data_IF_332327843856
#
_entry.id   IF_332327843856
#
_cell.length_a   1.000
_cell.length_b   1.000
_cell.length_c   1.000
_cell.angle_alpha   90.00
_cell.angle_beta   90.00
_cell.angle_gamma   90.00
#
_symmetry.space_group_name_H-M   'P 1'
#
loop_
_entity.id
_entity.type
_entity.pdbx_description
1 polymer ?
#
# COMPACT_ATOMS: atom_id res chain seq x y z
N UNK A 1 31.78 -58.17 9.70
CA UNK A 1 30.49 -57.22 10.85
C UNK A 1 30.69 -56.03 10.63
N UNK A 2 30.20 -55.62 9.71
CA UNK A 2 29.95 -53.61 10.11
C UNK A 2 28.76 -53.19 9.98
N UNK A 3 28.53 -52.54 11.70
CA UNK A 3 27.22 -52.16 11.73
C UNK A 3 26.49 -51.30 11.35
N UNK A 4 25.70 -51.08 11.14
CA UNK A 4 24.62 -49.95 9.80
C UNK A 4 24.81 -48.92 11.05
N UNK A 5 25.16 -47.86 10.51
CA UNK A 5 24.31 -46.17 11.17
C UNK A 5 23.46 -46.04 10.94
N UNK A 6 23.15 -45.56 11.91
CA UNK A 6 21.43 -44.92 12.43
C UNK A 6 21.61 -43.53 11.92
N UNK A 7 20.62 -43.10 10.70
CA UNK A 7 20.95 -42.02 10.46
C UNK A 7 19.42 -41.47 11.27
N UNK A 8 19.96 -40.34 12.40
CA UNK A 8 19.20 -39.46 12.86
C UNK A 8 18.14 -38.71 12.02
N UNK A 9 17.30 -39.18 11.98
CA UNK A 9 15.80 -38.20 11.31
C UNK A 9 15.93 -37.24 12.44
N UNK A 10 16.71 -35.94 11.35
CA UNK A 10 15.99 -35.02 12.69
C UNK A 10 14.44 -34.42 12.23
N UNK A 11 13.60 -34.81 13.36
CA UNK A 11 12.15 -34.20 13.64
C UNK A 11 12.02 -33.24 13.10
N UNK A 12 11.65 -32.34 12.12
CA UNK A 12 11.09 -30.91 11.71
C UNK A 12 10.61 -30.37 13.18
N UNK A 13 10.90 -29.69 13.36
CA UNK A 13 9.98 -28.23 14.52
C UNK A 13 8.66 -28.45 13.61
N UNK A 14 7.48 -28.67 14.19
CA UNK A 14 5.82 -28.18 13.55
C UNK A 14 6.42 -26.89 14.41
N UNK A 15 5.98 -25.46 12.93
CA UNK A 15 5.98 -24.61 13.74
C UNK A 15 4.60 -23.70 14.14
N UNK A 16 4.82 -23.27 15.40
CA UNK A 16 3.60 -22.98 15.94
C UNK A 16 2.50 -22.33 15.39
N UNK A 17 1.22 -23.10 15.20
CA UNK A 17 0.05 -22.88 14.80
C UNK A 17 -0.88 -21.55 15.08
N UNK A 18 -1.27 -20.28 14.75
CA UNK A 18 -1.35 -19.39 15.00
C UNK A 18 -2.43 -18.48 14.07
N UNK A 19 -3.96 -18.54 14.99
CA UNK A 19 -5.41 -18.21 14.21
C UNK A 19 -5.06 -16.46 14.55
N UNK A 20 -4.97 -15.88 13.37
CA UNK A 20 -5.42 -14.14 13.51
C UNK A 20 -6.35 -13.85 12.47
N UNK A 21 -7.10 -12.98 13.04
CA UNK A 21 -8.63 -12.80 12.89
C UNK A 21 -7.67 -10.90 12.47
N UNK A 22 -8.25 -10.80 11.24
CA UNK A 22 -7.81 -9.51 10.29
C UNK A 22 -9.45 -8.60 10.66
N UNK A 23 -8.45 -7.15 10.68
CA UNK A 23 -9.69 -6.28 10.75
C UNK A 23 -10.47 -6.38 9.46
N UNK A 24 -10.55 -6.65 8.00
CA UNK A 24 -10.97 -7.28 6.85
C UNK A 24 -12.03 -8.52 6.87
N UNK A 25 -12.86 -7.68 5.37
CA UNK A 25 -14.05 -8.81 4.92
C UNK A 25 -13.20 -10.01 4.61
N UNK A 26 -13.36 -10.65 4.28
CA UNK A 26 -13.17 -12.36 3.28
C UNK A 26 -12.65 -11.70 2.12
N UNK A 27 -11.73 -11.72 1.39
CA UNK A 27 -10.89 -10.96 -0.17
C UNK A 27 -12.09 -11.88 -0.98
N UNK A 28 -12.49 -10.89 -1.95
CA UNK A 28 -13.38 -10.59 -3.04
C UNK A 28 -12.36 -9.89 -4.37
N UNK A 29 -13.37 -9.42 -5.59
CA UNK A 29 -12.50 -8.99 -6.70
C UNK A 29 -12.52 -7.70 -6.14
N UNK A 30 -12.93 -7.08 -5.00
CA UNK A 30 -12.92 -5.31 -5.01
C UNK A 30 -12.12 -5.39 -3.52
N UNK A 31 -11.41 -6.11 -3.17
CA UNK A 31 -10.52 -6.39 -2.07
C UNK A 31 -8.79 -5.53 -2.63
N UNK A 32 -8.61 -5.03 -2.14
CA UNK A 32 -7.25 -3.96 -2.18
C UNK A 32 -5.91 -4.91 -2.63
N UNK A 33 -5.55 -4.79 -3.66
CA UNK A 33 -4.57 -6.10 -3.90
C UNK A 33 -3.20 -6.26 -3.15
N UNK A 34 -3.14 -5.17 -2.04
CA UNK A 34 -2.32 -5.32 -0.78
C UNK A 34 -2.86 -6.50 0.04
N UNK A 35 -4.07 -6.32 0.13
CA UNK A 35 -4.27 -7.11 1.60
C UNK A 35 -4.55 -8.98 0.77
N UNK A 36 -4.87 -8.78 -0.60
CA UNK A 36 -5.30 -10.39 -1.12
C UNK A 36 -3.79 -10.87 -0.76
N UNK A 37 -2.64 -10.31 -1.45
CA UNK A 37 -1.15 -10.71 -1.80
C UNK A 37 -0.84 -11.24 -0.26
N UNK A 38 -1.38 -10.37 0.92
CA UNK A 38 -0.79 -10.09 2.07
C UNK A 38 -1.07 -11.93 2.83
N UNK A 39 -2.28 -12.42 2.33
CA UNK A 39 -3.06 -13.24 2.75
C UNK A 39 -2.77 -14.50 2.23
N UNK A 40 -2.36 -14.74 1.15
CA UNK A 40 -1.72 -15.56 0.24
C UNK A 40 -0.33 -15.89 0.41
N UNK A 41 0.42 -14.73 0.66
CA UNK A 41 1.82 -14.94 1.22
C UNK A 41 1.97 -15.44 2.91
N UNK A 42 1.11 -15.47 3.63
CA UNK A 42 1.23 -16.15 4.65
C UNK A 42 1.70 -17.33 4.94
N UNK A 43 2.29 -18.07 5.99
CA UNK A 43 2.85 -19.72 5.67
C UNK A 43 1.54 -20.22 6.32
N UNK A 44 1.47 -21.38 5.74
CA UNK A 44 0.71 -22.29 6.79
C UNK A 44 0.38 -22.65 8.30
N UNK A 45 2.00 -21.92 8.81
CA UNK A 45 1.43 -22.22 10.54
C UNK A 45 0.41 -20.80 10.70
N UNK A 46 0.14 -19.82 9.78
CA UNK A 46 -1.12 -19.04 10.08
C UNK A 46 -2.42 -18.83 9.59
N UNK A 47 -3.26 -19.00 10.16
CA UNK A 47 -4.66 -19.68 9.89
C UNK A 47 -5.47 -18.40 9.83
N UNK A 48 -5.74 -17.40 8.82
CA UNK A 48 -6.38 -16.32 8.59
C UNK A 48 -7.88 -16.72 8.84
N UNK A 49 -8.37 -15.85 9.68
CA UNK A 49 -9.96 -15.92 9.94
C UNK A 49 -10.42 -13.97 9.34
N UNK A 50 -11.03 -13.79 8.70
CA UNK A 50 -11.71 -12.83 8.51
C UNK A 50 -12.87 -12.26 9.10
N UNK A 51 -13.11 -10.58 9.26
CA UNK A 51 -14.09 -9.84 10.16
C UNK A 51 -15.23 -9.95 10.03
N UNK A 52 -15.93 -10.75 11.09
CA UNK A 52 -17.93 -10.23 11.39
C UNK A 52 -17.07 -9.68 12.54
N UNK A 53 -18.42 -8.99 13.12
CA UNK A 53 -18.87 -8.66 14.94
C UNK A 53 -18.76 -9.96 15.48
N UNK A 54 -19.77 -10.87 14.52
CA UNK A 54 -20.14 -11.98 15.69
C UNK A 54 -18.41 -13.11 16.13
N UNK A 55 -17.80 -12.85 14.51
CA UNK A 55 -17.05 -13.95 15.39
C UNK A 55 -15.88 -12.76 15.98
N UNK A 56 -15.67 -11.83 15.79
CA UNK A 56 -14.62 -10.83 16.50
C UNK A 56 -15.10 -10.94 18.02
N UNK A 57 -16.58 -11.00 18.31
CA UNK A 57 -16.74 -11.12 20.22
C UNK A 57 -17.09 -12.81 20.53
N UNK A 58 -17.38 -13.50 19.27
CA UNK A 58 -17.48 -15.00 19.90
C UNK A 58 -17.06 -16.27 19.57
N UNK A 59 -15.74 -15.65 19.22
CA UNK A 59 -15.04 -16.50 18.18
C UNK A 59 -13.66 -16.91 19.31
N UNK A 60 -13.03 -17.36 19.13
CA UNK A 60 -11.70 -17.51 19.42
C UNK A 60 -10.65 -17.44 18.38
N UNK A 61 -9.29 -16.60 18.65
CA UNK A 61 -8.24 -16.66 17.97
C UNK A 61 -7.09 -15.62 18.54
N UNK A 62 -5.97 -16.09 18.13
CA UNK A 62 -4.58 -15.81 18.92
C UNK A 62 -4.50 -14.33 19.41
N UNK A 63 -4.77 -13.65 17.40
CA UNK A 63 -4.05 -12.45 17.50
C UNK A 63 -5.50 -11.45 16.77
N UNK A 64 -5.52 -10.20 16.74
CA UNK A 64 -6.17 -9.35 16.52
C UNK A 64 -5.36 -8.83 15.44
N UNK A 65 -5.32 -8.52 14.13
CA UNK A 65 -4.44 -7.72 13.09
C UNK A 65 -5.54 -6.65 12.57
N UNK A 66 -5.40 -5.44 12.96
CA UNK A 66 -6.09 -4.54 12.22
C UNK A 66 -5.07 -3.63 11.34
N UNK A 67 -5.99 -3.05 10.56
CA UNK A 67 -5.46 -2.32 9.51
C UNK A 67 -5.68 -0.57 9.23
N UNK A 68 -6.98 -0.48 9.22
CA UNK A 68 -7.90 0.51 9.25
C UNK A 68 -8.75 0.63 10.48
N UNK A 69 -8.49 0.86 11.44
CA UNK A 69 -9.74 0.72 12.68
C UNK A 69 -10.51 1.71 12.83
N UNK A 70 -10.33 2.56 11.96
CA UNK A 70 -11.60 3.55 11.55
C UNK A 70 -12.55 2.85 11.07
N UNK A 71 -12.72 1.98 10.05
CA UNK A 71 -13.81 1.35 9.73
C UNK A 71 -14.57 0.68 10.42
N UNK A 72 -13.88 -0.10 11.63
CA UNK A 72 -14.66 -0.30 12.39
C UNK A 72 -15.47 0.51 13.67
N UNK A 73 -15.14 1.80 13.02
CA UNK A 73 -15.78 2.61 14.33
C UNK A 73 -16.94 3.12 13.52
N UNK A 74 -16.99 3.15 11.88
CA UNK A 74 -17.63 4.55 11.58
C UNK A 74 -19.12 3.78 10.25
N UNK A 75 -19.69 4.25 10.22
CA UNK A 75 -20.67 4.19 9.29
C UNK A 75 -22.27 5.21 8.97
N UNK A 76 -22.02 5.38 7.56
CA UNK A 76 -22.92 6.51 7.02
C UNK A 76 -23.92 6.99 7.67
N UNK A 77 -24.38 6.89 8.49
CA UNK A 77 -25.45 6.60 9.66
C UNK A 77 -25.20 7.32 11.19
N UNK A 78 -25.38 8.37 11.41
CA UNK A 78 -25.67 8.49 13.06
C UNK A 78 -26.12 7.08 14.23
N UNK A 79 -26.76 6.50 13.92
CA UNK A 79 -27.30 5.27 14.91
C UNK A 79 -26.73 4.42 14.70
N UNK A 80 -26.20 4.22 13.04
CA UNK A 80 -25.40 3.18 12.75
C UNK A 80 -23.70 3.10 13.53
N UNK A 81 -23.39 4.41 13.24
CA UNK A 81 -21.89 4.80 14.02
C UNK A 81 -22.20 4.30 15.46
N UNK A 82 -23.12 4.88 16.29
CA UNK A 82 -23.18 4.80 17.82
C UNK A 82 -22.92 2.95 18.18
N UNK A 83 -23.95 2.60 17.08
CA UNK A 83 -24.02 1.05 17.17
C UNK A 83 -22.63 0.40 16.88
N UNK A 84 -21.82 0.68 15.86
CA UNK A 84 -20.46 0.46 15.64
C UNK A 84 -19.64 0.57 16.36
N UNK A 85 -19.70 1.84 17.50
CA UNK A 85 -18.36 2.05 18.19
C UNK A 85 -18.97 1.63 19.87
N UNK A 86 -20.68 0.72 20.18
CA UNK A 86 -20.78 0.03 21.19
C UNK A 86 -20.47 -0.96 20.94
N UNK A 87 -20.18 -1.65 19.75
CA UNK A 87 -19.86 -2.98 19.52
C UNK A 87 -18.14 -3.60 19.28
N UNK A 88 -17.42 -2.32 18.99
CA UNK A 88 -16.31 -1.49 19.05
C UNK A 88 -15.82 -1.81 20.93
N UNK A 89 -16.41 -0.84 21.20
CA UNK A 89 -16.10 -1.21 22.98
C UNK A 89 -16.06 -2.21 23.57
N UNK A 90 -17.52 -3.21 23.24
CA UNK A 90 -17.53 -4.63 23.88
C UNK A 90 -15.96 -5.56 23.31
N UNK A 91 -16.13 -5.22 21.80
CA UNK A 91 -14.45 -6.36 21.05
C UNK A 91 -13.31 -5.65 22.11
N UNK A 92 -13.13 -4.37 22.56
CA UNK A 92 -12.44 -3.71 22.84
C UNK A 92 -12.14 -4.80 24.63
N UNK A 93 -12.91 -4.40 25.53
CA UNK A 93 -13.21 -4.75 26.19
C UNK A 93 -13.22 -6.26 26.66
N UNK A 94 -13.67 -7.30 25.22
CA UNK A 94 -12.77 -8.66 25.02
C UNK A 94 -11.41 -8.82 25.45
N UNK A 95 -10.89 -8.46 24.14
CA UNK A 95 -9.46 -7.81 24.15
C UNK A 95 -9.15 -8.14 25.71
N UNK A 96 -8.95 -7.11 26.26
CA UNK A 96 -8.73 -6.65 27.47
C UNK A 96 -9.02 -7.75 28.30
N UNK A 97 -9.58 -8.66 28.24
CA UNK A 97 -10.07 -9.81 29.46
C UNK A 97 -9.30 -11.04 29.45
N UNK A 98 -9.52 -11.01 27.68
CA UNK A 98 -8.47 -12.36 27.52
C UNK A 98 -7.21 -12.35 27.47
N UNK A 99 -6.68 -10.74 27.53
CA UNK A 99 -5.28 -10.89 27.15
C UNK A 99 -4.71 -11.05 25.56
N UNK A 100 -5.78 -11.19 24.82
CA UNK A 100 -5.51 -11.18 23.27
C UNK A 100 -4.71 -9.98 22.84
N UNK A 101 -3.91 -10.37 22.06
CA UNK A 101 -2.93 -9.19 21.62
C UNK A 101 -3.39 -8.40 20.29
N UNK A 102 -3.13 -7.06 19.79
CA UNK A 102 -3.71 -6.49 18.74
C UNK A 102 -2.16 -6.67 18.40
N UNK A 103 -1.96 -6.40 16.87
CA UNK A 103 -1.42 -6.13 16.11
C UNK A 103 -1.85 -5.19 14.80
N UNK A 104 -1.27 -4.59 14.44
CA UNK A 104 -1.76 -3.05 13.72
C UNK A 104 -0.36 -2.65 12.71
N UNK A 105 -1.19 -2.63 11.74
CA UNK A 105 0.02 -2.06 10.14
C UNK A 105 -0.48 -0.32 10.33
N UNK A 106 0.35 0.37 9.91
CA UNK A 106 0.60 1.78 9.87
C UNK A 106 0.10 2.39 8.88
N UNK A 107 -0.53 2.25 7.76
CA UNK A 107 -1.19 2.32 6.23
C UNK A 107 -1.05 4.04 6.00
N UNK A 108 -1.23 4.74 7.15
CA UNK A 108 -1.27 6.15 7.47
C UNK A 108 -0.78 6.98 8.32
N UNK A 109 0.14 8.16 8.90
CA UNK A 109 0.34 8.61 10.13
C UNK A 109 -0.46 9.16 10.72
N UNK A 110 -2.05 9.13 10.36
CA UNK A 110 -3.10 10.43 11.30
C UNK A 110 -4.42 9.68 10.20
N UNK A 111 -5.38 9.61 10.97
CA UNK A 111 -6.73 9.25 10.15
C UNK A 111 -6.75 10.74 9.60
N UNK A 112 -7.82 10.49 8.30
CA UNK A 112 -7.71 11.29 7.02
C UNK A 112 -8.59 12.36 7.63
N UNK A 113 -9.48 11.76 8.40
CA UNK A 113 -10.78 12.64 9.24
C UNK A 113 -10.94 12.63 10.61
N UNK A 114 -11.24 13.54 11.39
CA UNK A 114 -11.10 13.76 12.88
C UNK A 114 -12.81 13.51 13.32
N UNK A 115 -13.26 12.73 13.49
CA UNK A 115 -15.00 12.71 13.25
C UNK A 115 -15.29 12.46 15.22
N UNK A 116 -14.70 13.25 16.35
CA UNK A 116 -15.49 13.68 17.28
C UNK A 116 -14.12 12.85 18.18
N UNK A 117 -14.52 13.10 19.79
CA UNK A 117 -14.16 12.56 20.54
C UNK A 117 -14.37 11.37 21.34
N UNK A 118 -15.22 10.48 21.28
CA UNK A 118 -15.99 9.19 21.02
C UNK A 118 -14.81 8.13 19.99
N UNK A 119 -14.87 8.49 18.89
CA UNK A 119 -13.69 7.77 18.03
C UNK A 119 -12.23 8.05 18.41
N UNK A 120 -12.12 9.42 18.81
CA UNK A 120 -10.19 9.44 19.41
C UNK A 120 -10.30 8.75 20.40
N UNK A 121 -11.21 8.32 21.51
CA UNK A 121 -11.15 7.53 22.76
C UNK A 121 -11.24 6.17 22.63
N UNK A 122 -11.86 5.37 21.12
CA UNK A 122 -11.65 4.28 21.14
C UNK A 122 -10.41 4.09 20.43
N UNK A 123 -10.15 5.09 19.63
CA UNK A 123 -8.73 4.63 18.94
C UNK A 123 -7.49 4.47 19.78
N UNK A 124 -7.65 5.79 20.84
CA UNK A 124 -6.61 5.74 21.64
C UNK A 124 -6.75 4.08 23.29
N UNK A 125 -8.11 3.70 22.62
CA UNK A 125 -7.86 2.51 23.81
C UNK A 125 -7.98 0.86 22.78
N UNK A 126 -7.45 1.35 21.54
CA UNK A 126 -6.75 0.04 20.28
C UNK A 126 -5.81 0.45 20.54
N UNK A 127 -5.05 1.71 20.59
CA UNK A 127 -3.67 1.97 20.85
C UNK A 127 -2.69 1.73 21.81
N UNK A 128 -3.34 1.50 22.95
CA UNK A 128 -3.09 0.89 24.10
C UNK A 128 -2.98 -0.45 24.08
N UNK A 129 -4.04 -1.23 23.64
CA UNK A 129 -4.03 -2.79 23.33
C UNK A 129 -2.79 -3.24 22.54
N UNK A 130 -2.95 -1.99 21.65
CA UNK A 130 -1.55 -2.33 20.66
C UNK A 130 -0.30 -3.01 21.11
N UNK A 131 0.25 -4.66 20.74
CA UNK A 131 1.46 -4.83 21.29
C UNK A 131 2.54 -5.10 20.69
N UNK A 132 2.15 -4.75 18.98
CA UNK A 132 3.03 -4.46 18.08
C UNK A 132 2.36 -3.44 16.92
N UNK A 133 3.13 -3.09 16.53
CA UNK A 133 3.23 -2.04 15.50
C UNK A 133 4.10 -2.49 13.98
N UNK A 134 3.65 -2.43 13.02
CA UNK A 134 3.78 -2.54 11.56
C UNK A 134 3.85 -1.43 10.80
N UNK A 135 5.05 -1.19 10.51
CA UNK A 135 4.97 0.18 9.41
C UNK A 135 5.83 -0.50 8.09
N UNK A 136 4.65 0.20 7.32
CA UNK A 136 5.26 -0.61 5.87
C UNK A 136 6.06 0.30 5.00
N UNK A 137 6.47 1.47 5.66
CA UNK A 137 8.06 2.25 5.13
C UNK A 137 8.83 2.59 6.49
N UNK A 138 10.18 2.05 6.07
CA UNK A 138 11.03 2.28 7.30
C UNK A 138 11.05 4.06 8.15
N UNK A 139 10.94 5.12 6.71
CA UNK A 139 11.00 6.70 7.61
C UNK A 139 9.27 6.80 8.55
N UNK A 140 8.40 5.79 8.31
CA UNK A 140 7.36 5.88 9.13
C UNK A 140 8.01 5.59 10.70
N UNK A 141 7.95 6.69 11.84
CA UNK A 141 8.18 6.76 12.77
C UNK A 141 7.80 5.91 13.69
N UNK A 142 8.04 5.16 13.88
CA UNK A 142 7.77 3.92 15.47
C UNK A 142 7.17 4.34 16.67
N UNK A 143 6.32 3.17 16.47
CA UNK A 143 5.09 3.79 18.11
C UNK A 143 5.75 2.54 19.23
N UNK A 144 5.36 3.03 20.47
CA UNK A 144 5.83 1.59 21.49
C UNK A 144 4.58 1.30 21.79
N UNK A 145 4.43 -0.05 22.17
CA UNK A 145 5.57 -0.49 22.52
C UNK A 145 6.88 -1.34 21.95
N UNK A 146 6.40 -1.81 20.52
CA UNK A 146 7.56 -2.49 19.79
C UNK A 146 6.64 -1.90 18.31
N UNK A 147 7.61 -1.68 17.26
CA UNK A 147 7.45 -1.29 15.87
C UNK A 147 8.01 -2.07 15.03
N UNK A 148 7.54 -3.13 14.29
CA UNK A 148 8.41 -4.38 13.17
C UNK A 148 8.50 -3.14 11.85
N UNK A 149 9.35 -3.36 11.02
CA UNK A 149 9.24 -3.12 9.92
C UNK A 149 9.07 -3.45 8.34
N UNK A 150 8.09 -3.86 8.24
CA UNK A 150 7.67 -4.48 7.21
C UNK A 150 7.15 -3.81 6.02
N UNK A 151 8.09 -3.86 4.50
CA UNK A 151 7.82 -3.22 4.17
C UNK A 151 6.51 -3.59 3.22
N UNK A 152 6.47 -2.27 2.08
CA UNK A 152 4.74 -2.50 1.59
C UNK A 152 5.34 -3.56 0.34
N UNK A 153 4.15 -4.69 0.02
CA UNK A 153 4.81 -5.36 -0.84
C UNK A 153 4.59 -5.03 -2.66
N UNK A 154 5.41 -5.50 -3.49
CA UNK A 154 5.23 -5.36 -4.39
C UNK A 154 3.95 -5.66 -5.45
N UNK A 155 3.44 -5.18 -6.65
CA UNK A 155 2.47 -5.79 -7.52
C UNK A 155 3.30 -6.61 -8.90
N UNK A 156 3.94 -6.78 -8.74
CA UNK A 156 4.75 -7.77 -10.30
C UNK A 156 4.23 -9.25 -10.23
N UNK A 157 3.98 -9.84 -9.26
CA UNK A 157 3.21 -11.28 -9.10
C UNK A 157 1.37 -10.98 -9.69
N UNK A 158 1.31 -10.15 -9.15
CA UNK A 158 -0.48 -9.90 -9.41
C UNK A 158 -0.22 -9.26 -10.78
N UNK A 159 0.31 -8.37 -11.04
CA UNK A 159 0.14 -8.31 -12.86
C UNK A 159 0.60 -9.16 -14.07
N UNK A 160 1.54 -9.97 -13.39
CA UNK A 160 2.25 -11.02 -14.14
C UNK A 160 1.73 -11.61 -15.23
N UNK A 161 0.32 -11.94 -15.05
CA UNK A 161 -0.74 -12.54 -16.52
C UNK A 161 -1.32 -11.91 -17.22
N UNK A 162 -1.08 -10.50 -16.90
CA UNK A 162 -1.68 -9.31 -17.59
C UNK A 162 -1.13 -8.79 -18.51
N UNK A 163 -1.18 -8.83 -19.53
CA UNK A 163 -0.90 -8.48 -21.18
C UNK A 163 -0.92 -6.53 -20.71
N UNK A 164 0.75 -6.29 -20.95
CA UNK A 164 1.23 -4.94 -20.90
C UNK A 164 1.55 -4.65 -22.51
N UNK A 165 1.16 -3.28 -22.39
CA UNK A 165 1.46 -2.05 -23.67
C UNK A 165 2.73 -2.18 -23.44
N UNK A 166 2.88 -1.98 -25.07
CA UNK A 166 4.55 -1.27 -25.32
C UNK A 166 4.47 -0.27 -25.24
N UNK A 167 5.30 0.70 -24.74
CA UNK A 167 5.78 2.27 -24.24
C UNK A 167 6.15 3.18 -25.13
N UNK A 168 5.14 3.88 -25.00
CA UNK A 168 4.56 5.05 -26.47
C UNK A 168 5.76 6.03 -25.93
N UNK A 169 6.98 6.52 -26.68
CA UNK A 169 7.38 7.71 -26.52
C UNK A 169 6.87 9.20 -26.29
N UNK A 170 7.32 9.53 -25.49
CA UNK A 170 6.59 11.02 -24.94
C UNK A 170 5.55 11.12 -24.04
N UNK A 171 4.89 9.56 -23.86
CA UNK A 171 3.80 9.22 -23.22
C UNK A 171 4.05 9.27 -21.66
N UNK A 172 3.00 10.36 -21.01
CA UNK A 172 3.36 10.73 -19.43
C UNK A 172 2.32 10.30 -18.75
N UNK A 173 2.09 9.54 -17.83
CA UNK A 173 1.13 9.06 -17.10
C UNK A 173 0.68 9.75 -15.58
N UNK A 174 -0.46 9.98 -14.95
CA UNK A 174 -1.05 10.08 -14.45
C UNK A 174 -2.38 9.18 -13.88
N UNK A 175 -1.94 8.19 -12.70
CA UNK A 175 -3.17 7.23 -12.41
C UNK A 175 -3.64 6.89 -11.18
N UNK A 176 -4.81 6.43 -10.73
CA UNK A 176 -4.78 6.60 -9.41
C UNK A 176 -6.12 7.16 -9.27
N UNK A 177 -6.97 7.34 -7.67
CA UNK A 177 -7.83 7.86 -7.54
C UNK A 177 -7.32 9.52 -7.64
N UNK A 178 -8.46 10.16 -8.40
CA UNK A 178 -7.70 11.32 -8.47
C UNK A 178 -8.35 12.63 -7.14
N UNK A 179 -7.57 12.89 -6.71
CA UNK A 179 -8.12 13.67 -5.33
C UNK A 179 -7.18 15.44 -5.30
N UNK A 180 -7.93 16.09 -4.88
CA UNK A 180 -6.67 17.35 -5.36
C UNK A 180 -5.29 17.30 -4.46
N UNK A 181 -4.75 16.68 -3.41
CA UNK A 181 -3.62 16.05 -2.50
C UNK A 181 -2.64 15.65 -3.83
N UNK A 182 -3.23 15.15 -4.84
CA UNK A 182 -2.35 14.69 -5.62
C UNK A 182 -1.86 15.03 -6.78
N UNK A 183 -1.92 16.59 -6.97
CA UNK A 183 -1.66 17.76 -7.73
C UNK A 183 -2.07 17.75 -9.20
N UNK A 184 -3.30 16.96 -9.74
CA UNK A 184 -3.37 16.86 -10.71
C UNK A 184 -4.15 17.66 -11.52
N UNK A 185 -4.21 18.94 -10.57
CA UNK A 185 -4.44 20.51 -11.89
C UNK A 185 -2.56 20.93 -11.35
N UNK A 186 -1.73 20.84 -10.63
CA UNK A 186 -0.80 21.34 -11.18
C UNK A 186 -0.27 20.54 -12.60
N UNK A 187 -0.38 19.27 -12.79
CA UNK A 187 0.47 18.36 -13.77
C UNK A 187 -0.56 19.08 -14.67
N UNK A 188 -1.45 19.36 -15.03
CA UNK A 188 -2.30 19.96 -16.41
C UNK A 188 -1.93 21.26 -16.42
N UNK A 189 -1.58 22.24 -15.38
CA UNK A 189 -0.78 23.70 -15.58
C UNK A 189 0.42 23.98 -16.13
N UNK A 190 1.22 22.58 -16.03
CA UNK A 190 2.41 22.63 -16.24
C UNK A 190 2.53 21.96 -17.69
N UNK A 191 1.69 20.87 -18.01
CA UNK A 191 1.45 20.58 -19.15
C UNK A 191 1.08 21.77 -20.69
N UNK A 192 0.27 22.34 -20.01
CA UNK A 192 0.10 23.72 -21.08
C UNK A 192 1.55 24.47 -21.30
N UNK A 193 2.25 24.54 -20.06
CA UNK A 193 3.17 24.91 -20.69
C UNK A 193 4.67 24.53 -21.17
N UNK A 194 4.41 23.14 -21.14
CA UNK A 194 4.93 22.54 -22.25
C UNK A 194 5.36 22.76 -23.56
N UNK A 195 6.34 23.31 -24.44
CA UNK A 195 6.32 23.49 -25.48
C UNK A 195 6.92 22.04 -26.44
N UNK A 196 6.40 21.21 -26.64
CA UNK A 196 7.14 20.02 -26.93
C UNK A 196 5.28 19.25 -27.47
N UNK A 197 4.88 18.92 -29.04
CA UNK A 197 4.21 18.08 -29.60
C UNK A 197 4.20 16.92 -29.73
N UNK A 198 5.58 16.34 -29.06
CA UNK A 198 5.73 14.92 -29.08
C UNK A 198 5.34 14.31 -27.24
N UNK A 199 5.06 15.11 -26.48
CA UNK A 199 4.61 14.81 -25.31
C UNK A 199 3.29 14.99 -25.19
N UNK A 200 2.61 14.12 -24.72
CA UNK A 200 1.48 13.67 -24.60
C UNK A 200 1.07 13.35 -22.81
N UNK A 201 -0.23 13.55 -21.86
CA UNK A 201 -0.31 13.13 -21.07
C UNK A 201 -1.70 12.62 -21.00
N UNK A 202 -1.86 11.47 -20.47
CA UNK A 202 -2.83 10.29 -20.01
C UNK A 202 -2.64 10.42 -18.83
N UNK A 203 -4.55 10.90 -18.09
CA UNK A 203 -5.13 10.67 -17.06
C UNK A 203 -6.20 9.33 -16.89
N UNK A 204 -5.21 8.39 -15.81
CA UNK A 204 -6.15 7.34 -15.42
C UNK A 204 -6.78 7.07 -14.34
N UNK A 205 -8.07 7.16 -14.12
CA UNK A 205 -8.41 6.89 -12.54
C UNK A 205 -9.91 7.99 -12.43
N UNK A 206 -10.72 7.59 -11.24
CA UNK A 206 -11.77 7.93 -10.74
C UNK A 206 -11.67 9.48 -9.82
N UNK A 207 -12.56 10.67 -10.80
CA UNK A 207 -12.21 11.19 -9.98
C UNK A 207 -12.78 11.30 -8.42
N UNK A 208 -12.88 11.96 -7.50
CA UNK A 208 -13.22 11.99 -5.68
C UNK A 208 -14.38 12.87 -5.66
N UNK A 209 -14.54 14.24 -7.08
CA UNK A 209 -15.38 15.08 -6.75
C UNK A 209 -15.71 15.33 -8.38
N UNK A 210 -16.81 15.84 -8.33
CA UNK A 210 -17.44 16.48 -9.58
C UNK A 210 -16.80 17.23 -10.29
N UNK A 211 -15.93 18.15 -9.55
CA UNK A 211 -14.83 19.65 -9.68
C UNK A 211 -13.88 18.81 -10.38
N UNK A 212 -12.84 17.92 -9.78
CA UNK A 212 -11.96 17.26 -10.46
C UNK A 212 -12.05 16.40 -11.51
N UNK A 213 -13.51 16.18 -12.40
CA UNK A 213 -13.88 15.71 -13.17
C UNK A 213 -14.28 16.59 -14.31
N UNK A 214 -14.78 17.79 -14.17
CA UNK A 214 -15.04 19.05 -14.71
C UNK A 214 -13.47 19.28 -15.35
N UNK A 215 -12.82 19.31 -14.57
CA UNK A 215 -11.17 20.24 -14.43
C UNK A 215 -10.26 19.04 -15.76
N UNK A 216 -10.35 18.09 -15.94
CA UNK A 216 -9.80 17.02 -16.49
C UNK A 216 -10.35 16.61 -17.68
N UNK A 217 -11.88 17.34 -18.07
CA UNK A 217 -12.53 17.05 -19.12
C UNK A 217 -12.40 18.48 -19.64
N UNK A 218 -12.18 19.30 -19.44
CA UNK A 218 -12.06 20.75 -19.86
C UNK A 218 -10.16 21.06 -20.07
N UNK A 219 -9.45 20.34 -19.66
CA UNK A 219 -7.63 20.15 -20.26
C UNK A 219 -7.99 19.54 -21.16
N UNK A 220 -8.40 18.40 -21.12
CA UNK A 220 -8.62 17.44 -22.27
C UNK A 220 -9.56 17.93 -23.45
N UNK A 221 -10.24 18.84 -23.64
CA UNK A 221 -11.02 19.50 -24.41
C UNK A 221 -10.38 20.89 -25.21
N UNK A 222 -9.35 21.77 -24.16
CA UNK A 222 -8.54 22.81 -24.48
C UNK A 222 -7.23 22.29 -25.21
N UNK A 223 -6.77 21.15 -24.71
CA UNK A 223 -5.15 20.67 -25.72
C UNK A 223 -5.12 18.96 -25.65
N UNK A 224 -4.88 18.65 -26.75
CA UNK A 224 -5.43 17.55 -28.13
C UNK A 224 -4.11 16.74 -27.47
N UNK A 225 -3.11 17.12 -26.72
CA UNK A 225 -2.60 16.18 -25.52
C UNK A 225 -2.79 15.62 -25.35
N UNK A 226 -3.45 16.04 -24.44
CA UNK A 226 -3.88 15.44 -22.64
C UNK A 226 -5.42 14.38 -23.01
N UNK A 227 -5.21 13.49 -22.38
CA UNK A 227 -6.38 12.45 -22.68
C UNK A 227 -6.28 11.93 -21.14
N UNK A 228 -7.59 11.47 -20.97
CA UNK A 228 -7.85 10.87 -19.88
C UNK A 228 -9.20 9.56 -19.89
N UNK A 229 -9.12 8.86 -18.87
CA UNK A 229 -10.03 7.83 -18.76
C UNK A 229 -10.67 7.84 -17.34
N UNK A 230 -11.70 8.41 -16.64
CA UNK A 230 -12.16 8.81 -15.61
C UNK A 230 -13.22 7.83 -15.38
N UNK A 231 -12.89 6.56 -14.73
CA UNK A 231 -13.63 5.86 -14.25
C UNK A 231 -12.77 5.02 -13.17
N UNK A 232 -13.22 3.99 -12.56
CA UNK A 232 -12.45 2.73 -12.14
C UNK A 232 -11.95 1.66 -13.31
N UNK A 233 -11.02 1.99 -12.78
CA UNK A 233 -10.03 0.92 -14.26
C UNK A 233 -10.01 0.18 -13.45
N UNK A 234 -10.46 -1.16 -14.40
CA UNK A 234 -9.77 -2.44 -13.97
C UNK A 234 -8.39 -2.68 -14.20
N UNK A 235 -7.52 -3.87 -13.82
CA UNK A 235 -6.44 -4.15 -13.80
C UNK A 235 -5.68 -4.68 -14.91
N UNK A 236 -6.48 -5.01 -15.51
CA UNK A 236 -5.70 -5.17 -17.33
C UNK A 236 -5.58 -4.25 -17.97
N UNK A 237 -6.62 -3.48 -17.63
CA UNK A 237 -6.68 -1.82 -18.22
C UNK A 237 -5.44 -1.37 -17.78
N UNK A 238 -5.35 -1.17 -16.62
CA UNK A 238 -4.04 -0.31 -15.51
C UNK A 238 -3.17 -0.93 -15.87
N UNK A 239 -2.70 -2.24 -16.28
CA UNK A 239 -1.64 -2.78 -16.50
C UNK A 239 -1.07 -2.24 -17.84
N UNK A 240 -2.21 -1.87 -18.93
CA UNK A 240 -1.71 -2.05 -20.12
C UNK A 240 -1.57 0.00 -20.13
N UNK A 241 -2.25 0.92 -19.49
CA UNK A 241 -1.89 1.72 -19.70
C UNK A 241 -0.76 2.37 -18.77
N UNK A 242 -0.10 2.11 -17.65
CA UNK A 242 0.82 1.98 -16.93
C UNK A 242 2.26 1.21 -17.44
N UNK A 243 2.38 0.47 -18.34
CA UNK A 243 3.36 -0.22 -18.67
C UNK A 243 3.28 0.29 -19.99
N UNK A 244 2.85 1.46 -20.97
CA UNK A 244 2.69 2.07 -22.33
C UNK A 244 2.95 3.51 -22.17
N UNK A 245 3.19 3.70 -20.27
CA UNK A 245 3.89 5.71 -20.00
C UNK A 245 5.46 5.09 -20.31
N UNK A 246 5.62 5.97 -20.92
CA UNK A 246 7.50 6.67 -20.62
C UNK A 246 7.99 6.95 -19.23
N UNK A 247 7.27 7.56 -18.41
CA UNK A 247 7.13 8.08 -17.50
C UNK A 247 6.31 8.58 -16.50
N UNK A 248 5.67 7.50 -15.03
CA UNK A 248 4.63 7.95 -14.61
C UNK A 248 5.16 9.47 -13.87
N UNK A 249 4.06 10.36 -13.78
CA UNK A 249 4.32 11.56 -12.96
C UNK A 249 3.72 11.54 -11.78
N UNK A 250 3.55 11.69 -10.64
CA UNK A 250 3.26 11.79 -9.49
C UNK A 250 3.61 13.16 -8.59
N UNK A 251 3.13 14.37 -8.83
CA UNK A 251 3.11 15.71 -8.08
C UNK A 251 2.59 16.09 -7.21
N UNK A 252 2.53 14.79 -6.38
CA UNK A 252 1.50 14.84 -4.97
C UNK A 252 2.28 15.92 -4.21
N UNK A 253 1.13 16.47 -3.52
CA UNK A 253 1.68 17.85 -2.20
C UNK A 253 2.15 16.82 -0.90
N UNK A 254 1.12 15.95 -0.63
CA UNK A 254 1.85 15.28 0.41
C UNK A 254 2.11 13.59 -0.02
N UNK A 255 3.09 12.76 0.34
CA UNK A 255 3.16 11.80 -0.27
C UNK A 255 4.30 10.95 1.02
N UNK A 256 3.43 9.73 1.34
CA UNK A 256 3.85 8.94 2.32
C UNK A 256 4.65 7.53 2.27
N UNK A 257 3.24 6.94 1.81
CA UNK A 257 3.23 5.43 1.57
C UNK A 257 2.20 5.78 0.03
N UNK A 258 2.95 5.68 -0.64
CA UNK A 258 2.32 5.53 -2.32
C UNK A 258 2.02 3.67 -2.93
N UNK A 259 1.32 3.31 -2.87
CA UNK A 259 0.90 2.27 -3.59
C UNK A 259 1.11 2.43 -5.41
N UNK A 260 0.64 3.51 -5.58
CA UNK A 260 0.79 4.00 -7.17
C UNK A 260 2.15 3.81 -7.15
N UNK A 261 3.69 4.98 -6.69
CA UNK A 261 4.54 4.44 -6.65
C UNK A 261 5.56 3.08 -7.14
N UNK A 262 4.95 2.24 -6.08
CA UNK A 262 5.37 0.73 -6.08
C UNK A 262 4.91 -0.04 -7.39
N UNK A 263 3.33 0.33 -7.57
CA UNK A 263 2.74 -0.37 -9.01
C UNK A 263 3.34 0.16 -10.23
N UNK A 264 4.17 1.50 -10.25
CA UNK A 264 4.27 1.89 -11.62
C UNK A 264 5.80 0.94 -11.39
N UNK A 265 6.59 1.17 -10.49
CA UNK A 265 7.85 0.15 -10.23
C UNK A 265 7.83 -1.40 -10.83
N UNK A 266 6.66 -2.09 -10.16
CA UNK A 266 6.37 -2.94 -10.36
C UNK A 266 6.09 -3.27 -12.03
N UNK A 267 5.49 -2.65 -12.60
CA UNK A 267 5.70 -2.53 -13.93
C UNK A 267 6.61 -1.79 -14.53
N UNK A 268 7.90 -2.38 -14.09
CA UNK A 268 8.93 -1.38 -14.70
C UNK A 268 8.77 -0.28 -15.46
N UNK A 269 8.02 0.75 -15.19
CA UNK A 269 7.95 2.77 -15.08
C UNK A 269 8.63 3.12 -14.28
N UNK A 270 10.10 4.29 -14.70
CA UNK A 270 10.12 5.21 -13.95
C UNK A 270 9.24 6.25 -13.56
N UNK A 271 9.53 6.84 -12.67
CA UNK A 271 8.57 7.73 -11.72
C UNK A 271 8.78 8.89 -11.57
N UNK A 272 8.29 9.99 -11.85
CA UNK A 272 8.74 11.49 -11.03
C UNK A 272 7.64 12.06 -9.85
N UNK A 273 8.31 11.73 -9.08
CA UNK A 273 7.77 12.14 -7.55
C UNK A 273 8.34 13.47 -6.78
N UNK A 274 8.02 14.25 -5.67
CA UNK A 274 8.50 14.82 -5.13
C UNK A 274 9.09 14.66 -4.02
N UNK A 275 10.53 15.15 -4.11
CA UNK A 275 11.28 14.71 -2.87
C UNK A 275 10.45 14.60 -1.36
N UNK A 276 10.90 13.53 -0.97
CA UNK A 276 10.44 12.95 0.67
C UNK A 276 11.67 12.14 1.38
N UNK A 277 11.61 11.56 2.17
CA UNK A 277 12.39 11.04 3.06
C UNK A 277 12.28 9.45 2.55
N UNK A 278 10.89 9.41 2.41
CA UNK A 278 9.95 7.69 1.66
C UNK A 278 10.12 7.90 0.31
N UNK A 279 10.36 8.68 -0.38
CA UNK A 279 10.36 7.95 -1.64
C UNK A 279 11.60 8.40 -1.82
N UNK A 280 12.64 9.29 -1.50
CA UNK A 280 14.55 9.08 -1.16
C UNK A 280 14.64 7.45 -1.19
N UNK A 281 14.14 7.21 0.31
CA UNK A 281 14.55 5.47 0.49
C UNK A 281 14.16 4.77 -0.62
N UNK A 282 13.16 4.73 -1.34
CA UNK A 282 12.74 3.77 -2.36
C UNK A 282 13.76 4.21 -3.38
N UNK A 283 14.14 5.60 -3.75
CA UNK A 283 14.73 5.42 -5.20
C UNK A 283 16.49 4.30 -4.77
N UNK A 284 16.59 4.94 -3.73
CA UNK A 284 17.67 3.98 -3.43
C UNK A 284 17.74 2.66 -3.34
N UNK A 285 16.81 2.20 -2.68
CA UNK A 285 16.42 0.61 -2.43
C UNK A 285 16.17 0.22 -3.95
N UNK A 286 15.80 0.91 -4.33
CA UNK A 286 15.43 0.27 -5.96
C UNK A 286 16.38 0.26 -7.39
N UNK A 287 17.28 1.25 -7.06
CA UNK A 287 18.28 1.56 -7.90
C UNK A 287 18.26 2.71 -8.90
N UNK A 288 19.45 3.30 -9.69
CA UNK A 288 19.60 3.97 -10.31
C UNK A 288 18.54 4.05 -11.41
N UNK A 289 17.80 5.26 -12.29
CA UNK A 289 17.28 5.16 -13.22
C UNK A 289 15.83 5.26 -13.32
N UNK A 290 15.03 4.48 -12.02
CA UNK A 290 13.69 4.17 -11.49
C UNK A 290 12.59 5.19 -10.58
N UNK A 291 13.70 5.89 -10.06
CA UNK A 291 12.82 7.10 -9.24
C UNK A 291 12.95 8.35 -9.96
N UNK A 292 12.59 9.73 -9.74
CA UNK A 292 12.90 10.94 -10.34
C UNK A 292 12.64 11.72 -9.27
N UNK A 293 13.48 12.23 -8.42
CA UNK A 293 12.73 12.99 -6.88
C UNK A 293 13.58 15.00 -7.98
N UNK A 294 11.80 15.75 -7.25
CA UNK A 294 12.42 16.90 -7.41
C UNK A 294 11.97 17.50 -6.31
N UNK A 295 12.50 19.19 -6.07
CA UNK A 295 12.55 19.67 -5.21
C UNK A 295 11.92 20.77 -5.59
N UNK A 296 11.10 21.71 -4.86
CA UNK A 296 10.68 23.34 -4.91
C UNK A 296 9.47 23.25 -5.96
N UNK A 297 9.26 24.47 -7.20
CA UNK A 297 8.23 24.13 -7.98
C UNK A 297 8.12 23.06 -8.79
N UNK A 298 6.92 22.37 -8.76
CA UNK A 298 6.67 21.51 -10.40
C UNK A 298 6.18 22.62 -11.61
N UNK A 299 7.25 22.55 -12.41
CA UNK A 299 6.79 23.86 -13.83
C UNK A 299 7.23 22.84 -14.82
N UNK A 300 7.00 23.44 -16.40
CA UNK A 300 7.52 22.90 -17.60
C UNK A 300 8.78 22.53 -18.03
N UNK A 301 9.60 23.38 -17.79
CA UNK A 301 11.43 23.52 -17.53
C UNK A 301 11.85 21.76 -16.42
N UNK A 302 11.28 21.97 -15.35
CA UNK A 302 11.31 21.04 -14.39
C UNK A 302 10.71 19.77 -15.35
N UNK A 303 9.73 19.94 -15.45
CA UNK A 303 9.26 18.42 -15.98
C UNK A 303 10.16 17.91 -17.38
N UNK A 304 10.60 18.38 -18.43
CA UNK A 304 11.47 19.00 -19.35
C UNK A 304 12.50 18.16 -19.20
N UNK A 305 13.35 18.74 -18.25
CA UNK A 305 14.71 18.68 -17.70
C UNK A 305 14.89 17.03 -17.07
N UNK A 306 13.47 16.64 -16.08
CA UNK A 306 13.79 15.60 -16.04
C UNK A 306 13.28 14.43 -16.60
N UNK A 307 12.40 14.58 -17.79
CA UNK A 307 12.42 13.54 -18.81
C UNK A 307 13.49 13.16 -19.66
N UNK A 308 14.32 14.42 -20.10
CA UNK A 308 15.69 14.17 -20.57
C UNK A 308 16.44 13.01 -19.85
N UNK A 309 16.90 13.67 -18.37
CA UNK A 309 17.48 12.85 -17.27
C UNK A 309 16.67 11.19 -17.11
N UNK A 310 15.69 11.01 -17.29
CA UNK A 310 14.70 9.66 -17.60
C UNK A 310 15.49 9.31 -18.77
N UNK A 311 15.60 9.66 -19.92
CA UNK A 311 15.71 9.36 -21.57
C UNK A 311 17.96 8.90 -21.33
N UNK A 312 18.70 10.14 -20.30
CA UNK A 312 19.24 9.53 -20.52
C UNK A 312 20.10 8.39 -19.03
N UNK A 313 19.48 8.62 -18.40
CA UNK A 313 19.79 7.58 -17.07
C UNK A 313 19.96 6.14 -17.41
N UNK A 314 21.11 5.30 -16.95
CA UNK A 314 21.46 3.95 -17.47
C UNK A 314 20.64 3.44 -16.20
N UNK A 315 19.53 2.45 -16.75
CA UNK A 315 18.53 1.55 -15.88
C UNK A 315 19.01 0.00 -16.16
N UNK A 316 18.74 -0.65 -15.15
CA UNK A 316 18.74 -2.16 -15.34
C UNK A 316 17.27 -2.46 -16.26
N UNK A 317 17.19 -3.52 -16.11
CA UNK A 317 15.54 -4.28 -16.71
C UNK A 317 14.41 -4.62 -16.13
N UNK A 318 14.91 -3.81 -15.55
CA UNK A 318 13.73 -3.80 -13.60
C UNK A 318 14.34 -3.62 -12.69
N UNK A 319 13.62 -2.55 -11.37
CA UNK A 319 13.68 -1.76 -10.65
C UNK A 319 14.03 -3.23 -9.35
N UNK A 320 15.19 -2.72 -8.66
CA UNK A 320 15.15 -4.01 -7.49
C UNK A 320 13.66 -4.10 -6.46
N UNK A 321 13.35 -5.18 -6.27
CA UNK A 321 11.92 -4.59 -5.53
C UNK A 321 12.47 -6.36 -4.11
N UNK A 322 13.27 -6.80 -4.49
CA UNK A 322 13.88 -8.29 -3.56
C UNK A 322 13.36 -7.77 -2.32
N UNK A 323 13.34 -6.87 -1.55
CA UNK A 323 13.19 -6.59 -0.15
C UNK A 323 11.32 -5.93 0.46
N UNK A 324 10.77 -6.76 -0.84
CA UNK A 324 9.17 -6.41 -1.56
C UNK A 324 8.32 -7.53 -1.25
N UNK A 325 9.51 -8.49 -1.78
CA UNK A 325 8.41 -10.01 -2.04
C UNK A 325 7.65 -10.33 -0.49
N UNK A 326 6.79 -10.75 -1.55
CA UNK A 326 5.59 -11.59 -0.62
C UNK A 326 6.20 -12.74 0.26
N UNK A 327 6.74 -13.46 0.06
CA UNK A 327 7.41 -15.01 0.78
C UNK A 327 7.90 -14.67 2.16
N UNK A 328 8.27 -13.14 1.96
CA UNK A 328 9.54 -12.67 3.01
C UNK A 328 8.70 -11.81 3.88
N UNK A 329 7.61 -11.11 3.32
CA UNK A 329 6.21 -9.96 3.96
C UNK A 329 5.76 -11.03 5.13
N UNK A 330 5.12 -12.29 4.49
CA UNK A 330 4.42 -13.55 4.68
C UNK A 330 5.43 -13.68 6.00
N UNK A 331 6.40 -14.14 6.06
CA UNK A 331 7.59 -14.74 7.19
C UNK A 331 7.11 -13.82 7.83
N UNK A 332 7.90 -11.87 8.24
CA UNK A 332 7.77 -11.19 8.80
C UNK A 332 6.39 -10.99 9.73
N UNK A 333 5.44 -11.27 8.96
CA UNK A 333 3.93 -11.05 9.94
C UNK A 333 4.03 -11.81 10.70
N UNK A 334 4.33 -13.38 10.14
CA UNK A 334 4.17 -14.57 11.41
C UNK A 334 5.12 -14.36 12.28
N UNK A 335 6.79 -13.77 12.40
CA UNK A 335 7.42 -14.00 13.25
C UNK A 335 7.02 -12.29 14.45
N UNK A 336 5.94 -11.33 13.49
CA UNK A 336 5.21 -10.58 14.37
C UNK A 336 4.01 -11.04 15.45
N UNK A 337 3.30 -11.94 14.73
CA UNK A 337 2.56 -12.70 15.70
C UNK A 337 3.00 -13.12 16.66
N UNK A 338 3.91 -14.12 16.24
CA UNK A 338 4.64 -15.04 17.63
C UNK A 338 5.18 -14.01 18.69
N UNK A 339 6.11 -13.01 17.89
CA UNK A 339 6.50 -12.38 19.03
C UNK A 339 5.44 -11.78 20.26
N UNK A 340 4.34 -11.49 19.80
CA UNK A 340 2.75 -10.42 19.83
C UNK A 340 1.99 -11.27 21.02
N UNK A 341 2.61 -12.80 20.76
CA UNK A 341 2.12 -13.96 21.79
C UNK A 341 3.05 -14.31 22.98
N UNK A 342 4.79 -13.24 22.82
CA UNK A 342 5.43 -13.73 23.77
C UNK A 342 6.20 -14.98 23.15
N UNK A 343 5.93 -15.43 21.98
CA UNK A 343 6.68 -16.55 21.87
C UNK A 343 8.09 -16.32 20.91
N UNK A 344 8.88 -16.85 20.91
CA UNK A 344 10.08 -17.03 20.50
C UNK A 344 10.18 -16.59 18.60
N UNK A 345 10.15 -15.31 17.99
CA UNK A 345 9.47 -15.46 16.92
C UNK A 345 11.04 -15.79 15.73
N UNK A 346 12.06 -16.04 16.37
CA UNK A 346 13.41 -16.24 15.36
C UNK A 346 13.71 -17.74 15.36
N UNK A 347 12.41 -18.70 15.87
CA UNK A 347 11.96 -20.40 15.39
C UNK A 347 11.34 -19.64 14.31
N UNK A 348 10.82 -18.82 13.67
CA UNK A 348 9.72 -18.63 11.99
C UNK A 348 10.88 -18.31 10.95
N UNK A 349 12.02 -18.40 10.96
CA UNK A 349 13.19 -18.20 10.53
C UNK A 349 14.12 -19.39 10.05
#
# INVERSE_FOLDING_TARGET
MSAPASASMTRAATQPQVTVLFSTEKPNANTNPYLTQLYDALPAAVHPRFFSMRDALLSRYDVLHLHWPEYLLRHPTTAGTLAKQVCAALLLLKLQLTGTPVVRTLHNLAPHEDRGWRERSLLRWIDRLTRRWIRINATTPPRPPFTDTILHGHYRDWFASMEQGSTVPGRLLHFGLIRPYKGVETLLEVMRGVNDARLSLRIVGNPATPQMRTLVEDACAQDPRISALLAYVEEPVLAREVSAAELVVLPYRQMHNSGTLLLALSLARPVLAPWSESNAAIAEEVGPGWVFLYEGEFDAALLTGMLDKVRAAPRGPAPDLSQRDWPRIGQLHYRTYLEALGKDGDAAL
#
